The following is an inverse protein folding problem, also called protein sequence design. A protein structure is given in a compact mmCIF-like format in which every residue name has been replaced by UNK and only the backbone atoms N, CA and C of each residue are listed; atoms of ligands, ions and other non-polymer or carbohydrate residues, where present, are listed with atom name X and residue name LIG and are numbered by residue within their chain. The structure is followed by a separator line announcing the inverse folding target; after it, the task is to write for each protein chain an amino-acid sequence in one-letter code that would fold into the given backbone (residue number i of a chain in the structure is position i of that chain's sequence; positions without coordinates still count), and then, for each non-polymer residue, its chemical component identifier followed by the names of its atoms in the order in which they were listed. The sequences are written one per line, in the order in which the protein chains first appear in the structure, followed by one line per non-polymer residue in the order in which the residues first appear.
data_IF_017489634725
#
_entry.id   IF_017489634725
#
_cell.length_a   1.000
_cell.length_b   1.000
_cell.length_c   1.000
_cell.angle_alpha   90.00
_cell.angle_beta   90.00
_cell.angle_gamma   90.00
#
_symmetry.space_group_name_H-M   'P 1'
#
loop_
_entity.id
_entity.type
_entity.pdbx_description
1 polymer ?
#
# COMPACT_ATOMS: atom_id res chain seq x y z
N UNK A 1 -14.08 -11.54 0.55
CA UNK A 1 -15.43 -11.47 -0.16
C UNK A 1 -15.01 -12.69 -1.20
N UNK A 2 -14.36 -12.89 -2.16
CA UNK A 2 -13.76 -14.10 -3.06
C UNK A 2 -13.68 -15.00 -2.54
N UNK A 3 -13.44 -15.25 -1.28
CA UNK A 3 -12.84 -16.58 -0.59
C UNK A 3 -11.51 -17.02 -1.45
N UNK A 4 -10.79 -16.17 -1.41
CA UNK A 4 -9.31 -17.01 -1.98
C UNK A 4 -8.41 -17.15 -1.30
N UNK A 5 -7.40 -17.80 -1.46
CA UNK A 5 -6.33 -18.26 -0.59
C UNK A 5 -5.79 -16.89 -0.45
N UNK A 6 -5.01 -16.73 0.92
CA UNK A 6 -3.74 -15.52 1.41
C UNK A 6 -2.95 -15.53 0.36
N UNK A 7 -2.53 -16.71 -0.07
CA UNK A 7 -0.85 -16.02 -1.31
C UNK A 7 -1.77 -16.04 -2.83
N UNK A 8 -2.72 -15.83 -3.00
CA UNK A 8 -3.79 -15.68 -4.98
C UNK A 8 -3.32 -13.83 -4.98
N UNK A 9 -3.25 -13.90 -6.02
CA UNK A 9 -2.04 -12.27 -6.48
C UNK A 9 -3.29 -11.51 -6.50
N UNK A 10 -3.24 -10.30 -5.96
CA UNK A 10 -3.92 -9.09 -6.86
C UNK A 10 -3.07 -8.10 -6.83
N UNK A 11 -4.06 -7.18 -8.15
CA UNK A 11 -3.15 -6.31 -8.47
C UNK A 11 -3.42 -5.02 -7.58
N UNK A 12 -2.39 -4.72 -7.45
CA UNK A 12 -1.83 -3.11 -7.01
C UNK A 12 -1.80 -1.86 -7.72
N UNK A 13 -2.87 -0.95 -7.86
CA UNK A 13 -3.19 0.12 -8.84
C UNK A 13 -2.83 1.23 -7.80
N UNK A 14 -2.00 2.43 -8.83
CA UNK A 14 -2.02 3.68 -8.11
C UNK A 14 -2.07 4.55 -8.65
N UNK A 15 -2.58 5.98 -8.58
CA UNK A 15 -2.89 7.34 -9.11
C UNK A 15 -3.98 6.91 -10.40
N UNK A 16 -3.86 5.93 -11.68
CA UNK A 16 -4.22 5.70 -12.92
C UNK A 16 -4.50 4.57 -12.83
N UNK A 17 -5.48 3.80 -13.21
CA UNK A 17 -6.16 2.46 -13.67
C UNK A 17 -5.81 1.92 -15.36
N UNK A 18 -5.90 0.83 -15.24
CA UNK A 18 -5.84 0.17 -16.50
C UNK A 18 -7.59 0.39 -17.12
N UNK A 19 -7.07 0.29 -18.49
CA UNK A 19 -8.78 -0.89 -19.22
C UNK A 19 -8.26 -2.03 -19.28
N UNK A 20 -8.99 -2.95 -18.68
CA UNK A 20 -8.51 -4.51 -18.97
C UNK A 20 -10.11 -4.65 -19.83
N UNK A 21 -9.92 -6.08 -20.90
CA UNK A 21 -11.07 -7.02 -21.18
C UNK A 21 -11.15 -8.25 -20.74
N UNK A 22 -11.69 -8.67 -19.82
CA UNK A 22 -11.94 -9.83 -19.36
C UNK A 22 -12.45 -11.12 -20.51
N UNK A 23 -11.51 -11.97 -20.85
CA UNK A 23 -11.77 -13.03 -21.77
C UNK A 23 -11.96 -14.56 -21.36
N UNK A 24 -12.63 -14.20 -19.83
CA UNK A 24 -13.29 -15.59 -19.54
C UNK A 24 -14.15 -15.37 -18.58
N UNK A 25 -14.97 -15.81 -17.99
CA UNK A 25 -16.67 -15.06 -16.99
C UNK A 25 -15.57 -15.73 -15.61
N UNK A 26 -15.90 -14.77 -14.46
CA UNK A 26 -15.14 -14.95 -13.03
C UNK A 26 -15.66 -13.74 -12.32
N UNK A 27 -15.77 -13.30 -11.09
CA UNK A 27 -15.64 -13.15 -10.32
C UNK A 27 -14.23 -11.95 -9.91
N UNK A 28 -14.91 -10.33 -9.34
CA UNK A 28 -14.07 -9.64 -9.33
C UNK A 28 -14.45 -8.91 -7.79
N UNK A 29 -13.40 -8.16 -6.89
CA UNK A 29 -14.02 -7.14 -6.30
C UNK A 29 -12.56 -6.14 -5.78
N UNK A 30 -12.66 -5.13 -6.18
CA UNK A 30 -11.93 -3.93 -6.37
C UNK A 30 -12.17 -3.30 -4.49
N UNK A 31 -11.03 -2.94 -3.78
CA UNK A 31 -10.88 -2.08 -3.02
C UNK A 31 -9.72 -1.16 -2.47
N UNK A 32 -9.47 -0.58 -1.20
CA UNK A 32 -9.00 0.50 -1.52
C UNK A 32 -9.22 1.87 -1.96
N UNK A 33 -8.52 2.61 -2.58
CA UNK A 33 -8.84 3.87 -2.97
C UNK A 33 -10.20 3.67 -4.35
N UNK A 34 -10.63 5.12 -4.16
CA UNK A 34 -11.94 5.13 -5.01
C UNK A 34 -11.43 5.49 -6.35
N UNK A 35 -11.47 5.16 -7.50
CA UNK A 35 -10.51 5.55 -8.37
C UNK A 35 -11.78 5.74 -9.92
N UNK A 36 -13.18 5.88 -8.96
CA UNK A 36 -14.45 5.49 -10.09
C UNK A 36 -14.28 4.32 -11.17
N UNK A 37 -14.32 3.20 -10.55
CA UNK A 37 -14.20 1.78 -11.26
C UNK A 37 -15.83 1.92 -11.99
N UNK A 38 -15.77 1.15 -13.53
CA UNK A 38 -16.68 1.39 -14.07
C UNK A 38 -16.75 0.06 -15.19
N UNK A 39 -17.83 -1.07 -15.08
CA UNK A 39 -17.94 -1.90 -15.26
C UNK A 39 -18.32 -1.90 -16.89
N UNK A 40 -18.98 -1.76 -18.14
CA UNK A 40 -19.17 -1.92 -19.75
C UNK A 40 -19.53 -0.68 -19.15
N UNK A 41 -18.99 0.81 -19.00
CA UNK A 41 -19.17 2.09 -18.78
C UNK A 41 -20.42 2.54 -17.32
N UNK A 42 -21.32 1.57 -16.92
CA UNK A 42 -21.41 1.38 -15.74
C UNK A 42 -20.66 1.34 -14.52
N UNK A 43 -21.33 2.49 -13.45
CA UNK A 43 -20.12 2.79 -12.32
C UNK A 43 -20.60 1.16 -11.44
N UNK A 44 -19.64 0.85 -10.68
CA UNK A 44 -19.29 0.01 -10.12
C UNK A 44 -19.18 0.44 -8.52
N UNK A 45 -19.64 -0.29 -7.04
CA UNK A 45 -18.86 -0.46 -6.32
C UNK A 45 -17.43 -0.91 -5.62
N UNK A 46 -16.45 -0.14 -5.11
CA UNK A 46 -15.63 -1.34 -4.16
C UNK A 46 -16.55 -1.94 -2.83
N UNK A 47 -15.45 -2.72 -2.87
CA UNK A 47 -15.66 -3.86 -1.53
C UNK A 47 -17.16 -4.33 -2.17
N UNK A 48 -17.91 -4.86 -3.30
CA UNK A 48 -18.71 -5.82 -3.63
C UNK A 48 -18.14 -6.91 -4.42
N UNK A 49 -18.90 -7.76 -4.34
CA UNK A 49 -18.37 -9.15 -5.38
C UNK A 49 -19.20 -8.86 -6.69
N UNK A 50 -18.26 -8.67 -7.38
CA UNK A 50 -19.30 -8.56 -8.64
C UNK A 50 -18.75 -9.94 -10.01
N UNK A 51 -19.93 -10.34 -10.68
CA UNK A 51 -19.63 -11.09 -11.47
C UNK A 51 -19.53 -10.54 -12.83
N UNK A 52 -18.31 -11.19 -13.26
CA UNK A 52 -17.81 -10.58 -15.18
C UNK A 52 -18.21 -11.46 -16.04
N UNK A 53 -18.36 -11.21 -17.15
CA UNK A 53 -18.76 -11.75 -18.59
C UNK A 53 -17.59 -11.70 -19.30
N UNK A 54 -17.32 -13.05 -19.99
CA UNK A 54 -16.81 -13.18 -21.21
C UNK A 54 -16.60 -11.99 -22.17
N UNK A 55 -15.43 -11.10 -22.64
CA UNK A 55 -15.94 -9.52 -23.27
C UNK A 55 -16.15 -8.49 -22.46
N UNK A 56 -16.95 -8.54 -21.16
CA UNK A 56 -16.81 -7.47 -20.22
C UNK A 56 -15.55 -6.43 -20.24
N UNK A 57 -15.86 -5.46 -20.07
CA UNK A 57 -14.90 -4.20 -19.57
C UNK A 57 -14.33 -3.17 -18.57
N UNK A 58 -13.64 -3.67 -17.65
CA UNK A 58 -13.37 -3.24 -16.82
C UNK A 58 -12.61 -1.89 -16.83
N UNK A 59 -12.98 -0.79 -16.36
CA UNK A 59 -12.27 0.42 -16.50
C UNK A 59 -11.98 1.56 -15.20
N UNK A 60 -10.80 1.96 -14.77
CA UNK A 60 -10.91 2.91 -14.25
C UNK A 60 -11.10 4.77 -14.61
N UNK A 61 -11.55 5.13 -13.73
CA UNK A 61 -11.77 6.52 -13.90
C UNK A 61 -10.73 7.28 -13.07
N UNK A 62 -11.11 8.55 -12.49
CA UNK A 62 -10.49 9.75 -11.89
C UNK A 62 -10.29 8.83 -10.41
N UNK A 63 -9.18 9.28 -10.00
CA UNK A 63 -8.93 9.09 -8.45
C UNK A 63 -9.66 9.80 -7.90
N UNK A 64 -10.55 9.68 -6.82
CA UNK A 64 -11.40 11.00 -5.94
C UNK A 64 -10.89 10.51 -4.91
N UNK A 65 -10.35 9.37 -3.95
CA UNK A 65 -9.85 9.54 -2.60
C UNK A 65 -8.84 8.29 -2.61
N UNK A 66 -8.16 8.41 -1.97
CA UNK A 66 -6.81 7.69 -1.51
C UNK A 66 -5.76 7.52 -2.41
N UNK A 67 -5.74 6.34 -2.53
CA UNK A 67 -3.57 6.34 -3.29
C UNK A 67 -3.62 4.86 -4.09
N UNK A 68 -3.70 3.86 -3.05
CA UNK A 68 -3.89 2.49 -3.80
C UNK A 68 -4.92 1.97 -4.11
N UNK A 69 -5.39 1.22 -4.58
CA UNK A 69 -6.58 0.32 -5.21
C UNK A 69 -6.24 -1.04 -5.47
N UNK A 70 -6.89 -2.24 -4.88
CA UNK A 70 -6.50 -3.13 -5.36
C UNK A 70 -7.55 -3.69 -5.95
N UNK A 71 -7.25 -4.64 -6.93
CA UNK A 71 -7.96 -5.54 -7.51
C UNK A 71 -7.67 -6.84 -7.13
N UNK A 72 -8.71 -7.73 -6.70
CA UNK A 72 -8.47 -9.40 -6.89
C UNK A 72 -9.65 -9.76 -8.06
N UNK A 73 -9.14 -11.17 -8.55
CA UNK A 73 -10.43 -12.10 -9.30
C UNK A 73 -9.75 -13.16 -8.42
N UNK A 74 -11.66 -13.96 -8.72
CA UNK A 74 -11.24 -15.40 -8.02
C UNK A 74 -10.61 -15.97 -8.29
N UNK A 75 -9.66 -17.41 -7.40
CA UNK A 75 -8.59 -17.33 -7.97
C UNK A 75 -6.89 -16.67 -8.36
N UNK A 76 -7.05 -15.25 -8.05
CA UNK A 76 -6.06 -14.41 -7.74
C UNK A 76 -5.52 -14.64 -9.47
N UNK A 77 -4.29 -13.55 -9.54
CA UNK A 77 -4.11 -13.24 -10.56
C UNK A 77 -2.38 -14.51 -11.40
N UNK A 78 -2.30 -15.18 -11.94
CA UNK A 78 -1.65 -15.66 -12.27
C UNK A 78 -0.47 -15.83 -13.27
N UNK A 79 0.61 -14.82 -12.83
CA UNK A 79 1.66 -14.36 -12.56
C UNK A 79 2.93 -15.57 -12.50
N UNK A 80 3.54 -15.61 -13.07
CA UNK A 80 4.93 -16.37 -12.86
C UNK A 80 5.62 -16.30 -11.43
N UNK A 81 5.38 -17.35 -10.98
CA UNK A 81 6.41 -17.48 -9.27
C UNK A 81 7.88 -17.34 -9.50
N UNK A 82 8.14 -16.36 -8.62
CA UNK A 82 9.94 -16.12 -8.40
C UNK A 82 10.38 -15.63 -7.43
N UNK A 83 11.03 -16.80 -6.52
CA UNK A 83 11.63 -16.84 -5.19
C UNK A 83 10.46 -16.88 -4.12
N UNK A 84 9.06 -17.15 -4.43
CA UNK A 84 7.62 -17.73 -3.60
C UNK A 84 6.92 -16.46 -4.22
N UNK A 85 7.20 -15.72 -4.60
CA UNK A 85 6.16 -14.24 -5.19
C UNK A 85 5.60 -14.33 -6.58
N UNK A 86 4.26 -13.71 -6.65
CA UNK A 86 4.03 -13.27 -7.85
C UNK A 86 3.97 -12.25 -8.17
N UNK A 87 4.97 -11.04 -7.26
CA UNK A 87 5.00 -10.00 -7.47
C UNK A 87 6.24 -9.47 -8.88
N UNK A 88 5.89 -8.31 -9.41
CA UNK A 88 7.14 -7.87 -10.15
C UNK A 88 7.87 -6.81 -9.64
N UNK A 89 9.08 -7.29 -9.61
CA UNK A 89 10.66 -6.83 -9.07
C UNK A 89 11.63 -7.01 -9.74
N UNK A 90 11.83 -5.89 -10.48
CA UNK A 90 13.30 -6.25 -10.75
C UNK A 90 14.35 -6.47 -9.82
N UNK A 91 15.65 -6.64 -9.98
CA UNK A 91 15.82 -7.35 -11.15
C UNK A 91 15.58 -8.97 -11.33
N UNK A 92 14.72 -9.31 -10.11
CA UNK A 92 13.85 -10.63 -10.22
C UNK A 92 12.93 -11.04 -11.10
N UNK A 93 11.96 -10.10 -12.10
CA UNK A 93 11.50 -10.16 -12.66
C UNK A 93 11.98 -9.50 -13.60
N UNK A 94 11.26 -9.42 -15.16
CA UNK A 94 11.73 -8.44 -16.37
C UNK A 94 11.62 -7.40 -16.37
N UNK A 95 9.90 -6.76 -15.35
CA UNK A 95 9.50 -5.80 -15.76
C UNK A 95 9.26 -5.59 -14.20
N UNK A 96 8.71 -4.31 -13.72
CA UNK A 96 8.71 -4.10 -12.66
C UNK A 96 6.86 -3.57 -12.27
N UNK A 97 6.47 -3.12 -13.22
CA UNK A 97 5.24 -2.92 -13.57
C UNK A 97 4.35 -3.60 -15.07
N UNK A 98 2.87 -3.79 -14.48
CA UNK A 98 1.89 -4.17 -16.03
C UNK A 98 2.60 -3.35 -17.10
N UNK A 99 2.58 -3.59 -18.33
CA UNK A 99 2.48 -2.66 -19.89
C UNK A 99 1.05 -3.05 -20.26
N UNK A 100 1.02 -2.39 -21.39
CA UNK A 100 -0.35 -2.04 -22.23
C UNK A 100 0.00 -2.98 -23.22
N UNK A 101 -1.13 -3.87 -22.90
CA UNK A 101 -1.68 -5.04 -24.25
C UNK A 101 -0.78 -6.13 -23.46
N UNK A 102 -0.46 -6.65 -22.41
CA UNK A 102 -0.10 -7.91 -21.18
C UNK A 102 -1.88 -8.38 -20.81
N UNK A 103 -1.46 -10.06 -21.51
CA UNK A 103 -2.41 -10.45 -21.05
C UNK A 103 -1.92 -11.38 -19.56
N UNK A 104 -2.70 -11.64 -18.36
CA UNK A 104 -2.58 -12.42 -17.34
C UNK A 104 -3.46 -13.39 -17.20
N UNK A 105 -2.83 -14.50 -17.27
CA UNK A 105 -3.81 -15.33 -17.36
C UNK A 105 -4.74 -15.35 -15.65
N UNK A 106 -6.30 -15.80 -15.61
CA UNK A 106 -7.10 -16.13 -14.51
C UNK A 106 -7.92 -17.40 -14.83
N UNK A 107 -8.56 -17.62 -13.65
CA UNK A 107 -9.29 -18.57 -13.66
C UNK A 107 -10.73 -18.89 -14.00
N UNK A 108 -11.31 -19.35 -15.44
CA UNK A 108 -12.75 -19.04 -15.40
C UNK A 108 -13.89 -19.85 -14.12
N UNK A 109 -14.57 -19.14 -13.75
CA UNK A 109 -15.47 -19.37 -12.55
C UNK A 109 -17.00 -19.20 -13.22
N UNK A 110 -17.87 -20.24 -13.50
CA UNK A 110 -19.46 -19.66 -14.12
C UNK A 110 -20.39 -19.48 -12.91
N UNK A 111 -19.73 -20.28 -12.35
CA UNK A 111 -20.69 -20.25 -10.32
C UNK A 111 -19.60 -20.02 -9.79
N UNK A 112 -20.01 -19.02 -8.63
CA UNK A 112 -19.17 -19.16 -7.24
C UNK A 112 -20.26 -18.32 -6.36
N UNK A 113 -20.33 -19.12 -4.71
CA UNK A 113 -21.55 -18.51 -3.88
C UNK A 113 -20.68 -17.84 -2.45
N UNK A 114 -20.53 -16.35 -2.88
CA UNK A 114 -19.76 -15.92 -1.97
C UNK A 114 -20.61 -16.10 -0.78
N UNK A 115 -19.43 -16.17 0.41
CA UNK A 115 -20.26 -16.24 2.24
C UNK A 115 -20.57 -14.31 2.38
N UNK A 116 -19.81 -13.18 2.27
CA UNK A 116 -20.31 -12.30 1.86
C UNK A 116 -19.86 -11.71 0.78
N UNK A 117 -21.36 -10.93 0.34
CA UNK A 117 -21.22 -10.46 -1.06
C UNK A 117 -20.80 -8.50 -0.93
N UNK A 118 -20.89 -8.21 0.29
CA UNK A 118 -20.14 -6.67 -0.14
C UNK A 118 -19.95 -6.45 1.86
N UNK A 119 -18.87 -5.26 1.79
CA UNK A 119 -18.06 -5.35 3.21
C UNK A 119 -18.21 -3.53 3.59
N UNK A 120 -19.19 -3.19 4.18
CA UNK A 120 -18.40 -1.82 4.47
C UNK A 120 -17.25 -1.37 5.41
N UNK A 121 -16.77 -0.52 3.93
CA UNK A 121 -15.14 -0.28 4.60
C UNK A 121 -15.11 1.27 5.44
N UNK A 122 -14.05 0.95 6.06
CA UNK A 122 -13.97 2.53 6.78
C UNK A 122 -12.23 2.55 5.96
N UNK A 123 -12.92 4.04 5.29
CA UNK A 123 -12.30 4.79 4.31
C UNK A 123 -10.71 5.47 4.99
N UNK A 124 -9.81 4.70 4.93
CA UNK A 124 -8.45 4.74 5.69
C UNK A 124 -7.66 6.04 5.41
N UNK A 125 -8.12 6.84 3.82
CA UNK A 125 -7.65 8.16 3.64
C UNK A 125 -8.14 9.19 4.23
N UNK A 126 -9.20 9.46 5.30
CA UNK A 126 -9.74 10.17 5.89
C UNK A 126 -9.20 10.45 6.97
N UNK A 127 -8.44 9.45 7.79
CA UNK A 127 -7.26 9.43 9.06
C UNK A 127 -5.91 10.32 8.64
N UNK A 128 -5.44 11.67 9.36
CA UNK A 128 -4.10 11.96 9.02
C UNK A 128 -3.50 11.52 10.70
N UNK A 129 -3.59 11.34 11.93
CA UNK A 129 -3.12 10.71 12.49
C UNK A 129 -2.86 8.82 12.33
N UNK A 130 -1.60 8.69 12.49
CA UNK A 130 -0.56 7.17 12.50
C UNK A 130 0.02 6.91 13.70
N UNK A 131 -0.65 5.64 13.99
CA UNK A 131 -0.19 5.31 15.13
C UNK A 131 0.82 4.77 15.66
N UNK A 132 2.09 5.23 16.10
CA UNK A 132 2.99 4.60 16.51
C UNK A 132 2.85 4.21 17.79
N UNK A 133 3.98 2.91 18.13
CA UNK A 133 4.92 2.78 19.34
C UNK A 133 6.42 3.56 18.97
N UNK A 134 6.77 3.76 19.92
CA UNK A 134 8.53 3.74 20.68
C UNK A 134 9.39 2.68 19.87
N UNK A 135 10.40 3.08 19.30
CA UNK A 135 11.18 2.32 18.41
C UNK A 135 12.69 1.72 19.48
N UNK A 136 13.46 0.90 19.13
CA UNK A 136 14.32 0.55 19.94
C UNK A 136 15.49 1.63 20.69
N UNK A 137 15.60 2.63 19.74
CA UNK A 137 16.07 3.43 19.61
C UNK A 137 15.75 5.27 19.76
N UNK A 138 14.30 5.00 20.24
CA UNK A 138 14.04 6.16 20.56
C UNK A 138 14.17 7.05 21.57
N UNK A 139 14.78 6.60 22.74
CA UNK A 139 15.80 7.33 23.55
C UNK A 139 16.72 8.13 23.79
N UNK A 140 17.54 7.85 22.64
CA UNK A 140 18.60 8.62 21.51
C UNK A 140 17.97 10.07 21.47
N UNK A 141 16.84 10.22 20.90
CA UNK A 141 16.33 11.66 20.78
C UNK A 141 16.17 12.73 21.87
N UNK A 142 16.87 13.71 21.45
CA UNK A 142 16.27 14.79 22.43
C UNK A 142 15.28 15.38 22.46
N UNK A 143 15.01 16.07 23.46
CA UNK A 143 13.70 17.18 24.21
C UNK A 143 13.01 17.54 22.88
N UNK A 144 13.82 18.19 21.90
CA UNK A 144 13.23 19.15 20.53
C UNK A 144 12.85 18.09 19.75
N UNK A 145 13.56 17.68 19.34
CA UNK A 145 13.18 16.08 18.56
C UNK A 145 11.83 15.43 18.68
N UNK A 146 11.68 14.86 20.02
CA UNK A 146 10.72 14.27 20.44
C UNK A 146 9.19 15.37 20.43
N UNK A 147 9.45 16.86 20.84
CA UNK A 147 8.38 17.56 20.75
C UNK A 147 7.76 17.91 19.41
N UNK A 148 8.97 18.21 18.48
CA UNK A 148 8.42 18.16 16.73
C UNK A 148 7.73 16.82 16.26
N UNK A 149 8.25 14.94 16.86
CA UNK A 149 7.28 14.54 16.31
C UNK A 149 5.82 14.25 16.96
N UNK A 150 5.39 14.67 17.93
CA UNK A 150 4.56 14.68 18.73
C UNK A 150 3.63 16.02 18.01
N UNK A 151 4.21 16.93 17.64
CA UNK A 151 3.48 18.72 17.52
C UNK A 151 3.29 18.95 15.99
N UNK A 152 3.96 18.47 15.45
CA UNK A 152 4.57 18.76 14.29
C UNK A 152 3.46 17.68 12.75
N UNK A 153 2.81 18.69 11.74
CA UNK A 153 2.36 17.97 11.01
C UNK A 153 4.04 17.93 9.67
N UNK A 154 3.32 15.80 9.47
CA UNK A 154 4.74 15.74 8.24
C UNK A 154 4.19 15.93 6.87
N UNK A 155 4.62 16.25 5.85
CA UNK A 155 3.79 16.10 4.51
C UNK A 155 4.73 14.99 3.85
N UNK A 156 3.88 14.23 3.02
CA UNK A 156 4.16 13.52 2.15
C UNK A 156 5.16 13.74 0.99
N UNK A 157 6.60 13.43 1.09
CA UNK A 157 7.17 13.74 -0.03
C UNK A 157 7.25 12.88 -1.11
N UNK A 158 7.63 13.40 -2.21
CA UNK A 158 7.50 13.13 -3.73
C UNK A 158 8.07 11.38 -3.77
N UNK A 159 9.08 11.36 -2.58
CA UNK A 159 10.14 10.40 -2.93
C UNK A 159 9.22 8.97 -1.97
N UNK A 160 7.93 8.76 -2.14
CA UNK A 160 7.44 7.54 -1.68
C UNK A 160 7.40 6.55 -2.82
N UNK A 161 7.14 5.18 -2.14
CA UNK A 161 6.66 3.65 -2.97
C UNK A 161 6.60 2.57 -2.04
N UNK A 162 6.40 1.16 -2.99
CA UNK A 162 6.18 0.24 -1.77
C UNK A 162 7.58 -0.03 -0.84
N UNK A 163 8.35 1.00 -0.93
CA UNK A 163 9.82 0.43 -0.54
C UNK A 163 9.55 1.44 0.94
N UNK A 164 9.52 2.45 0.83
CA UNK A 164 9.90 3.56 2.10
C UNK A 164 8.60 4.78 1.50
N UNK A 165 8.52 5.48 2.57
CA UNK A 165 7.66 6.82 2.93
C UNK A 165 9.15 8.08 3.34
N UNK A 166 9.06 8.85 2.65
CA UNK A 166 9.73 9.99 2.83
C UNK A 166 8.95 11.35 3.52
N UNK A 167 9.03 12.22 3.97
CA UNK A 167 8.66 13.69 4.51
C UNK A 167 9.44 14.29 3.96
N UNK A 168 8.43 15.56 3.76
CA UNK A 168 9.14 17.07 3.66
C UNK A 168 9.82 17.73 4.59
N UNK A 169 9.78 17.72 5.73
CA UNK A 169 10.16 17.98 7.26
C UNK A 169 10.40 16.78 7.45
N UNK A 170 11.59 17.83 8.52
CA UNK A 170 12.61 17.28 9.45
C UNK A 170 12.59 17.65 10.90
N UNK A 171 13.20 16.75 11.96
CA UNK A 171 13.55 16.88 13.13
C UNK A 171 15.01 17.16 13.53
N UNK A 172 15.36 17.33 14.15
CA UNK A 172 16.56 17.57 14.68
C UNK A 172 17.70 16.57 14.42
N UNK A 173 18.42 17.27 13.57
CA UNK A 173 20.21 16.96 12.92
C UNK A 173 20.58 16.04 14.39
N UNK A 174 21.74 14.59 13.96
CA UNK A 174 22.37 13.82 14.71
C UNK A 174 23.32 13.43 14.04
N UNK A 175 24.45 12.91 15.00
CA UNK A 175 25.79 12.15 14.75
C UNK A 175 25.81 10.63 15.15
N UNK A 176 24.42 10.27 15.63
CA UNK A 176 24.39 8.70 16.06
C UNK A 176 24.42 7.75 14.86
N UNK A 177 25.92 6.87 15.72
CA UNK A 177 26.61 5.69 15.18
C UNK A 177 25.96 4.61 15.09
N UNK A 178 25.14 4.00 14.24
CA UNK A 178 24.81 2.50 15.02
C UNK A 178 25.01 0.58 14.36
N UNK A 179 25.24 0.53 14.19
CA UNK A 179 25.55 -0.94 13.81
C UNK A 179 24.71 -1.42 13.23
N UNK A 180 24.70 -2.02 12.24
CA UNK A 180 23.28 -2.76 10.86
C UNK A 180 22.17 -3.37 11.80
N UNK A 181 21.08 -3.15 11.88
CA UNK A 181 20.01 -3.80 12.92
C UNK A 181 18.70 -4.56 12.26
N UNK A 182 17.90 -5.00 12.72
CA UNK A 182 16.55 -5.76 11.37
C UNK A 182 15.91 -4.97 11.83
N UNK A 183 15.24 -4.77 10.84
CA UNK A 183 13.70 -3.93 10.30
C UNK A 183 12.53 -4.59 9.84
N UNK A 184 11.75 -4.12 10.39
CA UNK A 184 10.38 -4.55 10.11
C UNK A 184 9.81 -3.22 8.94
N UNK A 185 8.42 -3.63 8.36
CA UNK A 185 7.49 -2.81 7.92
C UNK A 185 7.28 -1.84 8.93
N UNK A 186 6.52 -0.43 8.78
CA UNK A 186 6.31 0.55 9.72
C UNK A 186 7.52 0.71 10.56
N UNK A 187 9.00 0.40 10.18
CA UNK A 187 9.88 1.02 10.95
C UNK A 187 9.94 2.29 10.41
N UNK A 188 10.34 3.55 11.87
CA UNK A 188 10.74 4.62 11.59
C UNK A 188 12.08 4.67 11.59
N UNK A 189 12.81 5.44 10.78
CA UNK A 189 14.47 5.50 10.67
C UNK A 189 14.41 6.65 10.71
N UNK A 190 15.60 7.09 11.40
CA UNK A 190 16.03 8.66 11.30
C UNK A 190 17.40 8.65 10.89
N UNK A 191 17.13 9.15 9.46
CA UNK A 191 18.68 9.73 9.04
C UNK A 191 19.95 11.03 10.19
N UNK A 192 21.04 11.08 9.42
CA UNK A 192 21.79 11.97 10.01
C UNK A 192 20.62 13.65 10.05
N UNK A 193 21.16 13.71 8.56
CA UNK A 193 20.35 15.16 8.47
C UNK A 193 18.74 15.22 8.89
N UNK A 194 17.78 14.27 10.12
CA UNK A 194 17.30 14.69 10.78
C UNK A 194 15.28 14.36 9.41
N UNK A 195 15.97 13.54 8.56
CA UNK A 195 14.66 12.80 7.79
C UNK A 195 14.59 11.73 8.40
N UNK A 196 13.13 11.60 7.95
CA UNK A 196 12.75 10.56 8.76
C UNK A 196 12.29 9.22 7.40
N UNK A 197 12.36 8.16 7.71
CA UNK A 197 12.04 6.77 6.26
C UNK A 197 11.51 6.03 7.04
N UNK A 198 10.49 5.97 6.39
CA UNK A 198 9.51 4.75 7.27
C UNK A 198 9.13 3.63 6.32
N UNK A 199 9.54 2.98 6.23
CA UNK A 199 9.57 1.59 5.73
C UNK A 199 8.30 0.73 5.58
N UNK A 200 8.06 0.84 4.37
CA UNK A 200 6.80 -0.16 3.52
C UNK A 200 6.92 -1.41 3.41
N UNK A 201 6.26 -1.97 2.68
CA UNK A 201 6.28 -3.83 2.64
C UNK A 201 6.87 -4.23 1.58
N UNK A 202 8.11 -2.93 0.56
CA UNK A 202 9.69 -4.02 0.05
C UNK A 202 10.81 -3.17 0.78
N UNK A 203 10.28 -2.74 1.91
CA UNK A 203 11.53 -1.94 2.75
C UNK A 203 12.28 -3.12 2.83
N UNK A 204 13.76 -2.78 3.29
CA UNK A 204 14.68 -3.69 3.67
C UNK A 204 14.59 -4.27 4.91
N UNK A 205 14.98 -5.59 5.28
CA UNK A 205 14.93 -6.43 6.78
C UNK A 205 16.30 -5.91 7.32
N UNK A 206 16.98 -5.16 6.76
CA UNK A 206 18.19 -4.43 7.90
C UNK A 206 18.60 -2.92 7.75
N UNK A 207 19.21 -1.99 8.54
CA UNK A 207 19.23 -1.13 8.06
C UNK A 207 20.32 -0.31 9.10
N UNK A 208 20.80 0.58 9.03
CA UNK A 208 21.73 1.42 9.64
C UNK A 208 21.81 2.69 10.81
N UNK A 209 20.15 2.84 10.32
CA UNK A 209 19.73 3.95 10.94
C UNK A 209 19.07 3.96 12.47
N UNK A 210 18.76 4.88 12.84
CA UNK A 210 18.49 4.71 14.62
C UNK A 210 16.61 4.49 14.16
N UNK A 211 15.76 3.34 14.50
CA UNK A 211 14.74 2.76 14.65
C UNK A 211 14.15 3.35 15.79
N UNK A 212 13.41 4.62 15.45
CA UNK A 212 12.68 5.59 16.39
C UNK A 212 11.63 5.44 16.32
N UNK A 213 10.62 4.98 15.37
CA UNK A 213 8.92 4.56 16.02
C UNK A 213 8.76 3.08 15.27
N UNK A 214 8.02 2.96 15.62
CA UNK A 214 7.31 1.72 14.91
C UNK A 214 5.81 1.26 14.96
N UNK A 215 5.28 1.56 13.58
CA UNK A 215 3.72 2.22 13.47
C UNK A 215 2.77 0.86 13.14
N UNK A 216 1.61 0.98 14.17
CA UNK A 216 0.90 -0.07 14.09
C UNK A 216 0.77 -0.37 12.63
N UNK A 217 -0.17 -2.05 12.47
CA UNK A 217 -0.60 -2.22 11.14
C UNK A 217 -1.50 -1.17 10.27
N UNK A 218 -2.28 -0.77 11.20
CA UNK A 218 -3.68 0.74 11.13
C UNK A 218 -2.81 1.65 10.43
N UNK A 219 -1.35 2.08 10.85
CA UNK A 219 -0.42 3.01 10.75
C UNK A 219 0.23 3.61 9.19
N UNK A 220 0.24 1.81 9.19
CA UNK A 220 0.75 1.42 7.88
C UNK A 220 -0.11 1.63 6.71
N UNK A 221 -1.06 1.13 6.91
CA UNK A 221 -2.69 1.17 5.89
C UNK A 221 -3.07 2.45 5.65
N UNK A 222 -3.18 3.20 6.72
CA UNK A 222 -3.11 4.81 6.89
C UNK A 222 -2.33 5.75 5.46
N UNK A 223 -0.87 5.14 5.83
CA UNK A 223 0.00 5.83 5.29
C UNK A 223 -0.13 5.02 3.93
N UNK A 224 -0.41 4.06 3.64
CA UNK A 224 -0.11 3.54 2.25
C UNK A 224 -1.02 4.09 1.35
N UNK A 225 -2.45 5.37 2.15
CA UNK A 225 -3.30 5.45 1.31
C UNK A 225 -3.13 7.06 1.41
N UNK A 226 -1.88 7.58 1.54
CA UNK A 226 -1.38 9.27 1.37
C UNK A 226 -0.40 9.20 0.02
N UNK A 227 -0.76 9.90 -0.53
CA UNK A 227 -0.05 10.56 -1.91
C UNK A 227 0.96 12.08 -1.65
N UNK A 228 1.80 12.05 -2.15
CA UNK A 228 2.61 13.25 -2.40
C UNK A 228 1.45 14.31 -2.05
N UNK A 229 2.19 15.56 -0.83
CA UNK A 229 1.24 16.72 -0.29
C UNK A 229 0.50 16.36 0.98
N UNK A 230 -0.15 15.00 0.96
CA UNK A 230 -0.58 14.70 2.38
C UNK A 230 -0.29 14.87 3.31
N UNK A 231 -0.48 15.48 4.39
CA UNK A 231 -0.14 15.47 5.73
C UNK A 231 -0.49 14.38 6.64
N UNK A 232 0.50 14.06 7.66
CA UNK A 232 0.31 13.22 8.33
C UNK A 232 0.51 13.88 9.79
N UNK A 233 0.22 13.44 11.38
CA UNK A 233 0.81 13.71 12.59
C UNK A 233 0.84 11.90 13.16
N UNK A 234 2.04 12.06 14.10
CA UNK A 234 2.33 10.49 14.69
C UNK A 234 1.32 11.23 16.29
N UNK A 235 0.74 9.37 16.23
CA UNK A 235 0.20 9.33 17.86
C UNK A 235 1.08 8.42 18.41
N UNK A 236 2.13 9.01 19.65
CA UNK A 236 2.81 8.15 20.08
C UNK A 236 2.45 7.22 20.96
N UNK A 237 2.32 6.35 21.12
CA UNK A 237 1.63 5.25 22.14
C UNK A 237 3.01 4.81 22.93
N UNK A 238 3.08 4.55 24.14
CA UNK A 238 3.85 4.01 25.08
C UNK A 238 3.82 2.72 24.92
#
# INVERSE_FOLDING_TARGET
LLNNDVKDAVMEITMTGPKMVFNVSTYLSITGADMSPTLNDNPINNYEVIKVQEGDILQFGKLKTGFRTYLAVKGGFRTAVKLGSRSFYKPITSLNCLKDGMEIEISEFQLFEPKITQMKSQSLHHFDEIIAYRGPEFSMLNKESVKKLKSQRFIVAKENNRMAYQFIETIEEHNYEMLTSATLPGTVQLTPSGKLIILMSDGQTTGGYPRILQLTKRGIAVLAQKRSGDSIAFKISN
#
